data_IF_359841874156
#
_entry.id   IF_359841874156
#
_cell.length_a   1.000
_cell.length_b   1.000
_cell.length_c   1.000
_cell.angle_alpha   90.00
_cell.angle_beta   90.00
_cell.angle_gamma   90.00
#
_symmetry.space_group_name_H-M   'P 1'
#
loop_
_entity.id
_entity.type
_entity.pdbx_description
1 polymer ?
#
# COMPACT_ATOMS: atom_id res chain seq x y z
N UNK A 1 -17.62 26.09 -6.92
CA UNK A 1 -17.17 24.58 -7.24
C UNK A 1 -15.92 24.00 -7.70
N UNK A 2 -14.57 24.87 -6.75
CA UNK A 2 -13.37 24.35 -6.81
C UNK A 2 -13.66 23.28 -5.61
N UNK A 3 -14.31 23.54 -4.58
CA UNK A 3 -14.37 22.92 -3.32
C UNK A 3 -14.62 20.88 -3.70
N UNK A 4 -15.57 21.01 -4.81
CA UNK A 4 -16.30 19.64 -4.83
C UNK A 4 -14.52 19.23 -5.97
N UNK A 5 -13.97 19.54 -6.31
CA UNK A 5 -13.01 18.98 -7.11
C UNK A 5 -12.01 18.83 -5.88
N UNK A 6 -11.50 19.45 -5.39
CA UNK A 6 -10.11 19.25 -4.00
C UNK A 6 -11.30 18.41 -3.26
N UNK A 7 -12.77 18.24 -3.20
CA UNK A 7 -13.13 16.47 -2.18
C UNK A 7 -12.87 15.54 -2.94
N UNK A 8 -13.16 15.62 -4.14
CA UNK A 8 -13.45 14.41 -5.07
C UNK A 8 -11.73 14.12 -5.03
N UNK A 9 -10.91 14.69 -5.31
CA UNK A 9 -9.25 14.62 -5.78
C UNK A 9 -8.64 14.12 -4.49
N UNK A 10 -9.34 14.48 -3.19
CA UNK A 10 -8.42 13.67 -1.43
C UNK A 10 -9.53 12.91 -1.70
N UNK A 11 -10.60 12.15 -1.96
CA UNK A 11 -10.82 11.26 -1.81
C UNK A 11 -10.22 9.90 -2.73
N UNK A 12 -10.00 10.40 -3.77
CA UNK A 12 -9.57 9.47 -5.29
C UNK A 12 -7.94 9.12 -4.97
N UNK A 13 -7.39 10.23 -4.59
CA UNK A 13 -6.46 10.18 -4.13
C UNK A 13 -5.73 9.23 -3.11
N UNK A 14 -6.51 8.87 -2.00
CA UNK A 14 -6.58 8.42 -0.27
C UNK A 14 -6.96 6.58 -0.57
N UNK A 15 -8.37 6.80 -1.51
CA UNK A 15 -9.02 5.07 -2.08
C UNK A 15 -7.59 4.62 -3.11
N UNK A 16 -7.01 5.90 -4.49
CA UNK A 16 -5.88 5.23 -4.88
C UNK A 16 -4.99 4.39 -4.20
N UNK A 17 -4.24 5.57 -2.86
CA UNK A 17 -3.08 5.02 -2.11
C UNK A 17 -3.41 3.78 -1.66
N UNK A 18 -4.36 3.31 -0.95
CA UNK A 18 -5.35 2.30 -0.45
C UNK A 18 -5.42 1.28 -1.84
N UNK A 19 -6.02 1.28 -2.69
CA UNK A 19 -5.35 0.04 -3.89
C UNK A 19 -4.19 0.18 -4.25
N UNK A 20 -3.53 0.90 -4.37
CA UNK A 20 -1.81 0.97 -5.23
C UNK A 20 -0.94 -0.13 -4.07
N UNK A 21 -1.05 0.18 -2.69
CA UNK A 21 -0.76 -0.33 -1.40
C UNK A 21 -0.47 -2.07 -1.20
N UNK A 22 -2.65 -1.96 -1.65
CA UNK A 22 -2.64 -3.21 -1.65
C UNK A 22 -2.17 -4.57 -2.74
N UNK A 23 -1.85 -3.97 -3.65
CA UNK A 23 -1.61 -4.74 -4.99
C UNK A 23 0.67 -4.25 -4.86
N UNK A 24 0.77 -3.64 -4.34
CA UNK A 24 2.26 -3.95 -3.87
C UNK A 24 2.58 -4.99 -2.89
N UNK A 25 1.59 -4.68 -1.87
CA UNK A 25 1.67 -5.84 -0.92
C UNK A 25 0.92 -6.86 -1.60
N UNK A 26 0.25 -7.45 -2.42
CA UNK A 26 0.19 -8.70 -2.85
C UNK A 26 1.17 -9.17 -4.03
N UNK A 27 1.57 -8.06 -4.46
CA UNK A 27 2.95 -8.18 -5.62
C UNK A 27 4.26 -8.93 -4.49
N UNK A 28 4.55 -8.44 -3.56
CA UNK A 28 5.18 -8.98 -2.57
C UNK A 28 4.83 -10.73 -2.52
N UNK A 29 3.70 -10.96 -1.95
CA UNK A 29 3.62 -12.49 -2.04
C UNK A 29 4.14 -13.15 -2.80
N UNK A 30 3.58 -12.96 -4.07
CA UNK A 30 3.99 -13.32 -5.48
C UNK A 30 5.33 -13.15 -5.86
N UNK A 31 5.92 -12.39 -5.77
CA UNK A 31 7.35 -12.35 -5.47
C UNK A 31 8.10 -13.06 -4.45
N UNK A 32 7.68 -13.40 -3.50
CA UNK A 32 8.27 -14.01 -2.47
C UNK A 32 7.91 -15.75 -2.91
N UNK A 33 6.90 -15.91 -3.35
CA UNK A 33 6.24 -17.48 -3.78
C UNK A 33 7.38 -17.61 -5.00
N UNK A 34 7.37 -17.01 -6.30
CA UNK A 34 8.14 -17.05 -6.89
C UNK A 34 9.59 -17.33 -6.82
N UNK A 35 10.02 -16.57 -6.04
CA UNK A 35 11.55 -16.75 -5.58
C UNK A 35 11.66 -17.86 -4.35
N UNK A 36 10.58 -18.34 -3.93
CA UNK A 36 10.89 -19.88 -3.00
C UNK A 36 10.55 -20.80 -3.96
N UNK A 37 10.04 -20.92 -5.30
CA UNK A 37 9.82 -22.01 -5.88
C UNK A 37 8.24 -22.76 -5.79
N UNK A 38 7.38 -21.64 -5.09
CA UNK A 38 6.30 -21.90 -4.79
C UNK A 38 5.42 -21.61 -6.27
N UNK A 39 4.18 -22.32 -6.28
CA UNK A 39 3.01 -22.31 -7.41
C UNK A 39 2.11 -21.69 -7.30
N UNK A 40 1.73 -20.55 -7.92
CA UNK A 40 0.27 -19.42 -8.10
C UNK A 40 -0.63 -20.26 -8.22
N UNK A 41 -2.04 -20.59 -7.39
CA UNK A 41 -3.03 -20.82 -7.45
C UNK A 41 -3.54 -19.78 -7.78
N UNK A 42 -3.83 -18.52 -6.97
CA UNK A 42 -5.07 -17.28 -7.38
C UNK A 42 -4.12 -16.35 -6.84
N UNK A 43 -4.53 -14.89 -7.22
CA UNK A 43 -4.35 -13.74 -6.53
C UNK A 43 -6.08 -13.53 -7.06
N UNK A 44 -6.04 -12.61 -5.20
CA UNK A 44 -7.43 -11.58 -5.30
C UNK A 44 -7.05 -10.66 -5.21
N UNK A 45 -7.33 -9.92 -6.14
CA UNK A 45 -6.91 -8.09 -5.50
C UNK A 45 -8.55 -7.38 -5.76
N UNK A 46 -9.53 -7.51 -4.82
CA UNK A 46 -10.83 -6.74 -4.62
C UNK A 46 -11.14 -5.74 -3.74
N UNK A 47 -11.31 -4.75 -4.44
CA UNK A 47 -11.34 -3.18 -3.73
C UNK A 47 -11.86 -3.00 -2.52
N UNK A 48 -12.72 -4.18 -2.13
CA UNK A 48 -14.05 -3.89 -0.99
C UNK A 48 -13.27 -5.80 -0.35
N UNK A 49 -12.36 -6.70 -0.51
CA UNK A 49 -12.12 -7.57 0.44
C UNK A 49 -11.08 -7.46 0.70
N UNK A 50 -10.19 -8.27 1.96
CA UNK A 50 -9.19 -8.45 2.29
C UNK A 50 -8.38 -9.65 0.96
N UNK A 51 -7.44 -8.97 0.23
CA UNK A 51 -6.53 -8.96 -1.01
C UNK A 51 -6.11 -10.43 -0.52
N UNK A 52 -5.80 -11.40 -0.95
CA UNK A 52 -4.91 -12.61 -0.99
C UNK A 52 -4.12 -13.53 -2.08
N UNK A 53 -3.39 -13.80 -1.70
CA UNK A 53 -1.88 -14.56 -2.61
C UNK A 53 -2.45 -15.51 -2.27
N UNK A 54 -3.05 -16.57 -3.43
CA UNK A 54 -3.36 -18.39 -2.99
C UNK A 54 -1.81 -19.06 -3.81
N UNK A 55 -1.46 -19.72 -2.79
CA UNK A 55 -0.47 -20.54 -3.21
C UNK A 55 -0.50 -22.20 -3.59
N UNK A 56 -0.77 -22.57 -4.84
CA UNK A 56 -1.00 -24.17 -4.72
C UNK A 56 0.16 -25.25 -4.06
N UNK A 57 1.49 -24.45 -4.14
CA UNK A 57 2.48 -24.76 -3.30
C UNK A 57 3.11 -23.77 -2.55
N UNK A 58 3.50 -24.12 -1.24
CA UNK A 58 4.37 -22.78 -0.61
C UNK A 58 5.55 -23.32 0.11
N UNK A 59 6.39 -23.39 -0.63
CA UNK A 59 7.67 -24.55 0.35
C UNK A 59 8.13 -23.49 1.29
N UNK A 60 7.70 -22.36 1.38
CA UNK A 60 8.67 -21.41 2.59
C UNK A 60 7.51 -20.39 2.82
N UNK A 61 6.26 -21.26 3.80
CA UNK A 61 5.35 -20.04 3.52
C UNK A 61 5.44 -18.66 4.93
N UNK A 62 6.60 -19.13 5.41
CA UNK A 62 7.12 -17.69 6.44
C UNK A 62 7.78 -16.72 5.17
N UNK A 63 8.69 -17.03 4.15
CA UNK A 63 9.01 -16.16 3.66
C UNK A 63 8.37 -15.21 2.39
N UNK A 64 6.85 -16.44 2.18
CA UNK A 64 6.10 -15.68 1.36
C UNK A 64 5.35 -14.61 2.07
N UNK A 65 4.86 -14.57 3.06
CA UNK A 65 3.84 -14.19 4.09
C UNK A 65 4.80 -12.28 4.12
N UNK A 66 6.11 -12.86 4.73
CA UNK A 66 6.65 -11.79 4.83
C UNK A 66 7.24 -10.74 3.90
N UNK A 67 7.38 -11.42 2.68
CA UNK A 67 7.70 -10.66 1.51
C UNK A 67 5.98 -9.75 1.24
N UNK A 68 5.23 -9.69 1.22
CA UNK A 68 4.17 -8.90 1.48
C UNK A 68 4.11 -7.41 1.61
N UNK A 69 4.18 -7.47 3.06
CA UNK A 69 4.45 -6.24 4.05
C UNK A 69 6.06 -5.53 3.65
N UNK A 70 7.20 -6.31 3.43
CA UNK A 70 8.30 -5.80 3.04
C UNK A 70 8.47 -5.31 1.96
N UNK A 71 7.69 -6.14 0.83
CA UNK A 71 7.54 -5.17 -0.63
C UNK A 71 7.34 -4.15 -0.83
N UNK A 72 5.76 -4.15 0.06
CA UNK A 72 4.87 -2.78 0.31
C UNK A 72 5.67 -1.65 0.79
N UNK A 73 6.23 -2.05 1.58
CA UNK A 73 6.98 -0.64 2.41
C UNK A 73 8.49 -0.32 1.53
N UNK A 74 9.60 -1.58 0.97
CA UNK A 74 10.29 -1.33 0.84
C UNK A 74 10.25 -0.30 -1.27
N UNK A 75 9.36 -0.90 -1.78
CA UNK A 75 9.01 -0.48 -2.80
C UNK A 75 8.72 0.53 -3.41
N UNK A 76 7.86 1.19 -2.50
CA UNK A 76 7.70 3.15 -3.07
C UNK A 76 8.67 3.82 -1.60
N UNK A 77 9.80 2.92 -1.08
CA UNK A 77 10.94 3.88 -0.57
C UNK A 77 11.61 4.21 -1.66
N UNK A 78 12.06 2.88 -2.31
CA UNK A 78 12.53 2.94 -3.49
C UNK A 78 12.28 4.04 -4.73
N UNK A 79 11.31 4.08 -4.95
CA UNK A 79 10.90 4.70 -5.79
C UNK A 79 10.83 6.03 -5.24
N UNK A 80 10.24 6.67 -4.03
CA UNK A 80 10.92 8.00 -3.49
C UNK A 80 11.92 8.40 -3.69
N UNK A 81 13.16 7.45 -3.04
CA UNK A 81 14.90 7.59 -3.51
C UNK A 81 14.76 8.11 -4.80
N UNK A 82 14.00 7.46 -5.60
CA UNK A 82 14.73 6.91 -7.33
C UNK A 82 13.98 8.90 -7.57
N UNK A 83 12.70 9.29 -7.37
CA UNK A 83 11.94 10.15 -7.70
C UNK A 83 12.83 11.47 -7.06
N UNK A 84 13.57 11.15 -5.94
CA UNK A 84 14.20 12.52 -5.77
C UNK A 84 15.96 12.65 -6.25
N UNK A 85 16.29 11.60 -6.13
CA UNK A 85 17.49 12.09 -6.92
C UNK A 85 17.32 12.25 -8.44
N UNK A 86 16.10 12.02 -9.20
CA UNK A 86 15.70 12.79 -10.45
C UNK A 86 15.17 13.73 -10.21
N UNK A 87 15.35 14.45 -9.64
CA UNK A 87 14.28 16.48 -8.86
C UNK A 87 13.41 16.13 -9.82
N UNK A 88 11.92 14.62 -9.21
CA UNK A 88 11.03 14.96 -9.76
C UNK A 88 9.98 15.95 -9.15
N UNK A 89 9.44 16.68 -9.91
CA UNK A 89 8.39 17.51 -9.53
C UNK A 89 7.29 16.98 -8.49
N UNK A 90 7.20 16.06 -8.54
CA UNK A 90 5.99 14.94 -8.20
C UNK A 90 6.32 14.24 -6.93
N UNK A 91 7.80 14.10 -6.62
CA UNK A 91 8.21 13.74 -5.54
C UNK A 91 7.39 13.59 -4.19
N UNK A 92 6.87 15.02 -3.97
CA UNK A 92 6.09 15.14 -2.83
C UNK A 92 4.32 13.99 -2.76
N UNK A 93 3.96 13.56 -3.87
CA UNK A 93 3.14 12.41 -3.93
C UNK A 93 3.76 11.14 -3.75
N UNK A 94 4.86 10.77 -4.09
CA UNK A 94 5.43 9.48 -3.80
C UNK A 94 6.06 9.29 -2.37
N UNK A 95 5.89 10.62 -1.85
CA UNK A 95 6.52 10.46 -0.42
C UNK A 95 5.38 10.28 0.32
N UNK A 96 4.05 10.68 -0.13
CA UNK A 96 2.98 10.33 0.70
C UNK A 96 2.41 9.14 0.38
N UNK A 97 2.52 8.53 -0.77
CA UNK A 97 1.96 7.17 -1.40
C UNK A 97 2.81 6.15 0.03
N UNK A 98 4.41 6.57 0.09
CA UNK A 98 5.54 6.03 0.63
C UNK A 98 5.09 5.82 2.43
N UNK A 99 4.98 6.87 2.55
CA UNK A 99 4.23 6.76 3.93
C UNK A 99 2.54 6.40 4.51
N UNK A 100 2.03 6.45 3.61
CA UNK A 100 0.90 5.54 3.40
C UNK A 100 1.46 4.13 3.20
N UNK A 101 2.21 3.57 2.77
CA UNK A 101 2.22 2.45 2.58
C UNK A 101 3.10 1.70 3.91
N UNK A 102 3.92 2.54 4.47
CA UNK A 102 4.80 2.47 5.82
C UNK A 102 3.31 2.37 7.25
N UNK A 103 2.53 3.01 6.89
CA UNK A 103 1.87 2.78 7.98
C UNK A 103 0.59 2.14 8.06
N UNK A 104 0.18 1.98 6.66
CA UNK A 104 -0.98 0.71 6.28
C UNK A 104 -0.74 -0.62 6.60
N UNK A 105 0.64 -0.77 6.17
CA UNK A 105 1.15 -2.33 6.23
C UNK A 105 1.60 -2.48 7.53
N UNK A 106 2.29 -1.66 8.18
CA UNK A 106 2.53 -1.49 9.62
C UNK A 106 1.58 -1.37 11.04
N UNK A 107 0.60 -0.89 10.64
CA UNK A 107 -0.77 -1.16 11.86
C UNK A 107 -1.21 -2.34 11.08
N UNK A 108 -1.38 -2.71 9.81
CA UNK A 108 -1.94 -3.76 9.34
C UNK A 108 -1.32 -5.30 10.50
N UNK A 109 -0.19 -5.12 9.99
CA UNK A 109 0.44 -6.87 10.84
C UNK A 109 0.89 -6.11 12.35
N UNK A 110 0.72 -5.30 12.63
CA UNK A 110 1.07 -5.30 14.46
C UNK A 110 -0.24 -5.01 14.91
N UNK A 111 -1.51 -4.54 14.37
CA UNK A 111 -2.86 -4.61 14.79
C UNK A 111 -3.37 -6.14 14.79
N UNK A 112 -3.11 -7.08 13.11
CA UNK A 112 -3.41 -8.21 13.11
C UNK A 112 -3.21 -9.29 14.20
N UNK A 113 -1.68 -8.91 14.90
CA UNK A 113 -0.69 -10.49 14.93
C UNK A 113 -1.66 -10.86 16.44
N UNK A 114 -2.45 -10.15 17.34
CA UNK A 114 -3.39 -10.88 18.46
C UNK A 114 -4.27 -11.70 17.27
N UNK A 115 -5.10 -11.36 17.13
CA UNK A 115 -5.92 -11.96 16.51
C UNK A 115 -6.11 -13.21 14.88
N UNK A 116 -4.76 -12.99 14.63
CA UNK A 116 -4.38 -14.05 13.40
C UNK A 116 -5.09 -13.62 12.36
N UNK A 117 -5.50 -12.72 12.12
CA UNK A 117 -6.48 -12.16 10.89
C UNK A 117 -5.49 -12.09 9.45
N UNK A 118 -5.81 -12.66 8.52
CA UNK A 118 -5.18 -12.65 7.14
C UNK A 118 -3.98 -13.37 7.01
N UNK A 119 -2.91 -11.98 7.03
CA UNK A 119 -1.08 -12.64 7.06
C UNK A 119 -0.72 -12.61 8.40
N UNK A 120 -1.39 -12.50 9.28
CA UNK A 120 -0.79 -12.58 10.38
C UNK A 120 -1.37 -13.65 11.32
N UNK A 121 -1.91 -14.62 10.42
CA UNK A 121 -2.74 -15.92 11.14
C UNK A 121 -1.37 -16.97 10.42
N UNK A 122 -0.89 -16.98 9.49
CA UNK A 122 0.14 -17.88 8.28
C UNK A 122 1.39 -17.24 9.07
N UNK A 123 1.84 -16.00 9.26
CA UNK A 123 2.57 -15.60 10.15
C UNK A 123 2.93 -16.29 11.17
N UNK A 124 2.29 -16.53 12.43
CA UNK A 124 2.04 -17.23 13.75
C UNK A 124 2.11 -18.53 13.37
N UNK A 125 1.45 -18.66 12.59
CA UNK A 125 1.62 -20.81 12.26
C UNK A 125 3.06 -20.96 11.89
N UNK A 126 3.98 -20.01 10.92
CA UNK A 126 5.16 -20.38 10.86
C UNK A 126 5.77 -20.13 11.60
N UNK A 127 5.37 -19.07 12.62
CA UNK A 127 6.71 -19.61 13.94
C UNK A 127 7.01 -17.77 14.35
N UNK A 128 6.59 -17.08 12.92
CA UNK A 128 7.13 -15.47 13.79
C UNK A 128 6.62 -14.92 15.25
N UNK A 129 7.07 -15.01 15.64
CA UNK A 129 7.21 -14.24 17.49
C UNK A 129 6.13 -12.89 17.25
N UNK A 130 5.34 -12.62 18.32
CA UNK A 130 4.23 -11.81 18.14
C UNK A 130 4.94 -9.78 18.27
N UNK A 131 6.27 -10.31 19.46
CA UNK A 131 7.11 -9.22 19.04
C UNK A 131 8.09 -8.57 18.10
N UNK A 132 8.32 -9.62 16.98
CA UNK A 132 8.59 -8.49 15.42
C UNK A 132 7.52 -8.35 15.21
N UNK A 133 6.22 -8.79 14.88
CA UNK A 133 5.20 -8.29 14.33
C UNK A 133 4.90 -6.74 14.86
N UNK A 134 4.71 -6.69 16.21
CA UNK A 134 4.74 -5.44 16.59
C UNK A 134 6.27 -4.37 16.36
N UNK A 135 7.30 -4.94 16.39
CA UNK A 135 7.99 -4.29 16.06
C UNK A 135 8.02 -3.75 14.69
N UNK A 136 7.67 -4.46 13.94
CA UNK A 136 7.58 -4.08 12.41
C UNK A 136 6.37 -3.20 12.47
N UNK A 137 5.31 -3.08 12.84
CA UNK A 137 4.11 -1.88 12.65
C UNK A 137 5.16 -0.64 13.98
N UNK A 138 6.11 -0.67 15.14
CA UNK A 138 6.43 0.28 15.42
C UNK A 138 7.65 1.16 15.22
N UNK A 139 8.42 0.24 14.22
CA UNK A 139 9.14 1.21 13.54
C UNK A 139 8.09 1.51 11.80
N UNK A 140 7.52 1.21 10.96
CA UNK A 140 7.20 1.69 9.91
C UNK A 140 6.25 2.75 10.32
N UNK A 141 5.29 2.69 11.15
CA UNK A 141 4.15 3.37 11.65
C UNK A 141 4.71 4.88 12.02
N UNK A 142 5.71 5.00 12.78
CA UNK A 142 6.44 6.38 12.84
C UNK A 142 7.05 6.80 11.86
N UNK A 143 7.42 6.20 11.21
CA UNK A 143 8.73 6.69 9.84
C UNK A 143 7.44 6.43 9.28
N UNK A 144 6.52 6.72 8.89
CA UNK A 144 5.59 7.01 7.86
C UNK A 144 4.87 8.26 8.03
N UNK A 145 4.39 8.61 9.39
CA UNK A 145 4.52 9.80 9.96
C UNK A 145 5.41 10.72 9.88
N UNK A 146 6.73 10.81 9.79
CA UNK A 146 8.08 10.93 9.81
C UNK A 146 7.79 11.36 8.53
N UNK A 147 8.19 10.48 7.28
CA UNK A 147 7.69 11.21 5.73
C UNK A 147 6.60 11.98 5.65
N UNK A 148 5.85 12.06 5.87
CA UNK A 148 4.83 13.24 6.01
C UNK A 148 5.39 14.65 5.97
N UNK A 149 6.02 14.75 7.26
CA UNK A 149 6.28 15.40 7.35
C UNK A 149 6.80 16.65 6.28
N UNK A 150 6.34 17.70 6.16
CA UNK A 150 7.23 19.07 5.09
C UNK A 150 6.65 18.68 4.09
N UNK A 151 5.19 17.88 4.21
CA UNK A 151 4.32 17.70 2.71
C UNK A 151 2.99 19.09 2.67
N UNK A 152 3.49 20.02 3.24
CA UNK A 152 2.79 20.93 3.67
C UNK A 152 1.36 21.05 4.66
N UNK A 153 0.70 22.02 4.49
CA UNK A 153 -0.17 21.78 5.90
C UNK A 153 -1.91 21.68 4.94
N UNK A 154 -2.96 20.85 6.13
CA UNK A 154 -4.25 20.24 5.25
C UNK A 154 -4.66 21.75 5.52
N UNK A 155 -4.41 22.64 6.72
CA UNK A 155 -5.30 23.63 6.91
C UNK A 155 -5.24 24.62 5.56
N UNK A 156 -3.86 24.80 5.25
CA UNK A 156 -3.51 25.55 4.13
C UNK A 156 -4.38 25.21 3.24
N UNK A 157 -4.39 23.84 2.35
CA UNK A 157 -4.90 23.39 1.44
C UNK A 157 -5.95 23.25 1.53
N UNK A 158 -6.68 23.43 2.61
CA UNK A 158 -8.23 23.25 2.94
C UNK A 158 -8.42 24.73 2.56
N UNK A 159 -8.21 26.01 3.01
CA UNK A 159 -8.26 27.52 2.61
C UNK A 159 -8.17 28.18 1.64
N UNK A 160 -7.69 26.59 0.57
CA UNK A 160 -6.70 27.62 -0.86
C UNK A 160 -7.09 25.84 -1.80
N UNK A 161 -8.86 26.34 -2.24
CA UNK A 161 -9.23 25.58 -3.37
C UNK A 161 -8.81 25.36 -4.57
N UNK A 162 -8.22 26.43 -4.91
CA UNK A 162 -7.85 26.87 -6.24
C UNK A 162 -6.83 26.19 -6.52
N UNK A 163 -5.73 25.41 -5.55
CA UNK A 163 -4.79 24.55 -6.11
C UNK A 163 -4.85 23.12 -6.55
N UNK A 164 -6.39 22.85 -6.63
CA UNK A 164 -7.10 21.63 -7.11
C UNK A 164 -7.65 22.16 -8.26
N UNK A 165 -6.84 21.81 -9.50
CA UNK A 165 -7.39 22.09 -10.66
C UNK A 165 -8.97 21.25 -10.95
N UNK A 166 -9.39 21.20 -11.77
CA UNK A 166 -10.50 20.37 -12.25
C UNK A 166 -10.12 19.01 -12.89
N UNK A 167 -9.17 18.99 -13.76
CA UNK A 167 -8.55 18.64 -14.42
C UNK A 167 -7.50 17.47 -13.78
N UNK A 168 -6.99 18.16 -12.65
CA UNK A 168 -6.76 17.15 -11.88
C UNK A 168 -7.21 15.75 -11.09
N UNK A 169 -8.91 16.64 -10.57
CA UNK A 169 -9.46 15.75 -9.68
C UNK A 169 -10.19 14.67 -10.59
N UNK A 170 -10.28 15.28 -12.10
CA UNK A 170 -11.07 13.92 -12.91
C UNK A 170 -9.59 13.12 -13.92
N UNK A 171 -8.72 13.52 -13.57
CA UNK A 171 -7.49 12.38 -14.21
C UNK A 171 -7.34 11.25 -12.67
N UNK A 172 -7.36 12.04 -11.34
CA UNK A 172 -7.36 11.11 -10.34
C UNK A 172 -8.56 10.21 -10.87
N UNK A 173 -9.83 10.88 -10.86
CA UNK A 173 -11.06 9.69 -10.88
C UNK A 173 -10.84 8.96 -11.82
N UNK A 174 -10.50 9.12 -12.65
CA UNK A 174 -9.59 8.37 -13.49
C UNK A 174 -8.90 7.06 -13.48
N UNK A 175 -7.57 7.48 -13.35
CA UNK A 175 -6.53 6.35 -12.56
C UNK A 175 -7.17 5.65 -11.55
N UNK A 176 -8.19 6.24 -10.30
CA UNK A 176 -8.68 4.83 -9.36
C UNK A 176 -9.54 4.34 -10.30
N UNK A 177 -10.48 4.98 -11.08
CA UNK A 177 -11.24 4.05 -11.47
C UNK A 177 -10.86 2.68 -12.93
N UNK A 178 -9.30 3.29 -13.12
CA UNK A 178 -8.42 2.48 -14.11
C UNK A 178 -8.23 1.20 -12.80
N UNK A 179 -7.74 1.76 -11.88
CA UNK A 179 -7.16 0.63 -10.68
C UNK A 179 -8.10 -0.34 -10.72
N UNK A 180 -9.11 0.26 -10.10
CA UNK A 180 -10.50 -0.96 -9.70
C UNK A 180 -10.85 -1.63 -10.65
N UNK A 181 -10.76 -1.33 -12.58
CA UNK A 181 -10.79 -2.57 -13.29
C UNK A 181 -9.88 -3.60 -13.33
N UNK A 182 -8.63 -2.62 -13.18
CA UNK A 182 -7.17 -3.65 -13.23
C UNK A 182 -7.05 -4.63 -12.12
N UNK A 183 -7.50 -4.54 -10.92
CA UNK A 183 -7.72 -5.14 -9.69
C UNK A 183 -8.77 -6.21 -10.27
N UNK A 184 -9.91 -5.80 -10.40
CA UNK A 184 -10.84 -6.73 -10.93
C UNK A 184 -10.76 -7.58 -12.02
N UNK A 185 -9.99 -7.23 -13.13
CA UNK A 185 -9.53 -7.90 -14.39
C UNK A 185 -8.26 -9.20 -14.20
N UNK A 186 -7.10 -8.61 -13.39
CA UNK A 186 -6.48 -9.12 -12.92
C UNK A 186 -6.29 -10.17 -11.86
N UNK A 187 -7.92 -10.11 -10.93
CA UNK A 187 -7.94 -10.90 -9.90
C UNK A 187 -8.40 -12.31 -10.34
N UNK A 188 -7.28 -13.15 -10.87
CA UNK A 188 -7.52 -14.10 -11.08
C UNK A 188 -8.54 -15.02 -10.95
N UNK A 189 -9.28 -15.94 -11.25
CA UNK A 189 -10.19 -17.24 -10.83
C UNK A 189 -9.32 -18.63 -10.14
#
# INVERSE_FOLDING_TARGET
MSRIYQLLFSICWLFGCWLAMMGLHELGHVLGGLLTGGKMARVVLHPLAISRTDLAVNPHPAIVVWAGPLIGVLLPLGLLIAAQLANWSQAGHVQFFAGFCLIANGAYIAGGALDGIGDCGVMRQTGSPLWLMWGFGLMTVPAGFVLWHRLGSIRDWWQHPERTSEQSAWTMLLTVMTLVVLMVCFSAQ
#
